data_IF_478974579276
#
_entry.id   IF_478974579276
#
_cell.length_a   1.000
_cell.length_b   1.000
_cell.length_c   1.000
_cell.angle_alpha   90.00
_cell.angle_beta   90.00
_cell.angle_gamma   90.00
#
_symmetry.space_group_name_H-M   'P 1'
#
loop_
_entity.id
_entity.type
_entity.pdbx_description
1 polymer ?
#
# COMPACT_ATOMS: atom_id res chain seq x y z
N UNK A 1 -1.11 0.52 -43.72
CA UNK A 1 0.04 0.10 -43.32
C UNK A 1 -0.04 -0.91 -42.26
N UNK A 2 1.17 -2.08 -42.06
CA UNK A 2 1.03 -2.59 -40.67
C UNK A 2 1.47 -2.36 -39.78
N UNK A 3 1.00 -2.18 -38.57
CA UNK A 3 1.33 -1.37 -37.23
C UNK A 3 2.63 -2.39 -37.10
N UNK A 4 3.38 -3.53 -37.42
CA UNK A 4 4.62 -3.51 -37.45
C UNK A 4 5.42 -2.74 -38.14
N UNK A 5 5.11 -1.68 -39.05
CA UNK A 5 5.61 -1.12 -39.88
C UNK A 5 5.81 0.44 -39.27
N UNK A 6 4.07 0.86 -38.46
CA UNK A 6 4.07 1.91 -37.96
C UNK A 6 4.97 1.99 -36.87
N UNK A 7 5.36 1.38 -35.52
CA UNK A 7 5.88 0.97 -34.86
C UNK A 7 7.11 1.09 -35.65
N UNK A 8 7.89 0.60 -36.30
CA UNK A 8 9.49 0.91 -37.03
C UNK A 8 9.72 2.38 -37.12
N UNK A 9 8.58 3.03 -37.83
CA UNK A 9 8.72 4.28 -38.45
C UNK A 9 8.49 5.30 -37.55
N UNK A 10 7.66 5.27 -36.39
CA UNK A 10 6.99 6.06 -35.37
C UNK A 10 7.83 5.85 -34.11
N UNK A 11 8.87 5.04 -34.44
CA UNK A 11 9.59 4.23 -33.21
C UNK A 11 8.69 4.22 -31.58
N UNK A 12 7.26 3.32 -31.86
CA UNK A 12 6.34 3.24 -30.59
C UNK A 12 5.92 1.91 -30.49
N UNK A 13 5.74 1.55 -29.36
CA UNK A 13 5.44 0.13 -28.91
C UNK A 13 4.11 -0.47 -29.94
N UNK A 14 4.25 -1.78 -30.74
CA UNK A 14 3.20 -2.37 -31.21
C UNK A 14 2.19 -2.59 -30.70
N UNK A 15 2.64 -3.40 -29.42
CA UNK A 15 1.67 -4.49 -28.85
C UNK A 15 0.76 -3.16 -27.80
N UNK A 16 1.43 -2.17 -27.56
CA UNK A 16 0.65 -0.44 -26.65
C UNK A 16 -0.04 -0.26 -28.14
N UNK A 17 0.68 0.15 -29.08
CA UNK A 17 -0.70 0.54 -29.82
C UNK A 17 -1.84 -0.05 -30.81
N UNK A 18 -1.53 -1.72 -30.72
CA UNK A 18 -2.61 -2.30 -31.34
C UNK A 18 -3.82 -2.65 -29.94
N UNK A 19 -2.98 -2.62 -28.48
CA UNK A 19 -3.89 -2.49 -27.56
C UNK A 19 -4.68 -1.33 -27.61
N UNK A 20 -4.01 -0.28 -27.63
CA UNK A 20 -5.01 1.40 -27.89
C UNK A 20 -5.92 0.97 -28.79
N UNK A 21 -5.84 0.86 -29.94
CA UNK A 21 -6.91 0.96 -31.29
C UNK A 21 -8.00 -0.40 -30.83
N UNK A 22 -7.47 -1.09 -30.28
CA UNK A 22 -8.44 -2.35 -29.47
C UNK A 22 -9.88 -1.49 -28.71
N UNK A 23 -8.84 -0.63 -27.89
CA UNK A 23 -9.79 -0.11 -26.87
C UNK A 23 -10.69 1.16 -26.59
N UNK A 24 -9.89 2.09 -27.94
CA UNK A 24 -10.88 2.80 -28.27
C UNK A 24 -11.33 2.54 -29.77
N UNK A 25 -12.02 1.39 -29.95
CA UNK A 25 -12.71 1.00 -31.05
C UNK A 25 -12.25 1.69 -32.42
N UNK A 26 -10.79 1.60 -32.60
CA UNK A 26 -10.50 2.68 -34.13
C UNK A 26 -10.33 1.53 -35.17
N UNK A 27 -11.02 2.18 -36.34
CA UNK A 27 -10.84 0.91 -37.25
C UNK A 27 -9.94 0.07 -37.74
N UNK A 28 -9.76 -0.74 -37.52
CA UNK A 28 -8.17 -1.52 -38.33
C UNK A 28 -8.82 -3.19 -38.76
N UNK A 29 -7.99 -3.80 -39.52
CA UNK A 29 -8.18 -5.18 -40.13
C UNK A 29 -7.80 -5.99 -39.35
N UNK A 30 -7.57 -7.14 -39.18
CA UNK A 30 -6.92 -7.97 -39.20
C UNK A 30 -6.05 -8.97 -39.58
N UNK A 31 -4.40 -8.91 -39.75
CA UNK A 31 -3.50 -9.40 -40.41
C UNK A 31 -3.18 -10.76 -39.09
N UNK A 32 -2.56 -11.60 -40.48
CA UNK A 32 -1.77 -12.90 -39.99
C UNK A 32 -0.87 -12.67 -38.72
N UNK A 33 -0.14 -11.23 -38.80
CA UNK A 33 0.31 -11.06 -37.23
C UNK A 33 0.43 -9.76 -37.00
N UNK A 34 -0.09 -8.84 -37.97
CA UNK A 34 -0.05 -7.77 -37.33
C UNK A 34 -1.62 -6.87 -37.51
N UNK A 35 -1.88 -6.24 -36.90
CA UNK A 35 -2.90 -5.26 -37.55
C UNK A 35 -2.49 -4.48 -39.16
N UNK A 36 -3.71 -4.17 -39.45
CA UNK A 36 -3.57 -3.14 -40.99
C UNK A 36 -4.21 -1.90 -40.60
N UNK A 37 -3.67 -0.63 -40.67
CA UNK A 37 -4.51 0.79 -41.04
C UNK A 37 -4.60 1.01 -41.78
N UNK A 38 -5.29 1.77 -42.33
CA UNK A 38 -5.68 2.74 -43.77
C UNK A 38 -4.38 3.50 -43.64
N UNK A 39 -3.70 3.79 -44.67
CA UNK A 39 -2.69 4.45 -44.59
C UNK A 39 -2.91 6.34 -44.85
N UNK A 40 -4.23 6.68 -45.22
CA UNK A 40 -4.98 8.08 -44.89
C UNK A 40 -5.03 8.21 -43.30
N UNK A 41 -4.80 6.94 -42.52
CA UNK A 41 -5.63 7.40 -40.89
C UNK A 41 -4.37 7.05 -39.98
N UNK A 42 -3.20 6.54 -40.36
CA UNK A 42 -1.70 6.61 -39.54
C UNK A 42 -1.69 7.32 -39.10
N UNK A 43 -0.78 9.01 -39.59
CA UNK A 43 -0.87 9.86 -38.64
C UNK A 43 -1.79 9.89 -38.05
N UNK A 44 -3.02 9.93 -38.06
CA UNK A 44 -4.37 10.48 -37.10
C UNK A 44 -4.12 10.11 -35.88
N UNK A 45 -3.82 8.62 -36.10
CA UNK A 45 -3.89 7.48 -35.02
C UNK A 45 -2.54 7.13 -34.12
N UNK A 46 -1.38 7.49 -35.12
CA UNK A 46 -0.23 7.69 -34.13
C UNK A 46 0.13 9.12 -33.60
N UNK A 47 -0.66 10.41 -33.84
CA UNK A 47 -1.00 11.58 -32.77
C UNK A 47 -2.07 10.88 -32.12
N UNK A 48 -3.05 10.55 -31.88
CA UNK A 48 -3.76 10.34 -30.62
C UNK A 48 -3.16 9.67 -29.66
N UNK A 49 -2.32 8.51 -30.53
CA UNK A 49 -1.63 7.30 -29.53
C UNK A 49 -0.59 8.24 -28.51
N UNK A 50 0.28 9.11 -29.28
CA UNK A 50 1.45 9.94 -28.42
C UNK A 50 0.33 10.78 -27.32
N UNK A 51 -1.06 11.38 -27.64
CA UNK A 51 -1.35 12.03 -27.33
C UNK A 51 -2.19 10.94 -25.34
N UNK A 52 -2.56 10.16 -25.69
CA UNK A 52 -2.65 8.82 -24.92
C UNK A 52 -1.58 8.67 -23.95
N UNK A 53 -0.48 8.30 -24.72
CA UNK A 53 0.53 7.96 -23.69
C UNK A 53 0.95 9.17 -23.00
N UNK A 54 1.46 10.06 -23.20
CA UNK A 54 1.36 11.67 -23.10
C UNK A 54 0.55 11.67 -21.61
N UNK A 55 -1.37 11.39 -21.95
CA UNK A 55 -1.57 11.70 -20.67
C UNK A 55 -1.56 10.35 -19.72
N UNK A 56 -1.08 9.12 -20.01
CA UNK A 56 -0.63 8.04 -18.89
C UNK A 56 0.43 8.53 -18.17
N UNK A 57 1.27 9.47 -19.16
CA UNK A 57 2.74 9.22 -18.11
C UNK A 57 2.03 10.62 -17.43
N UNK A 58 1.10 11.32 -17.73
CA UNK A 58 1.05 12.70 -16.63
C UNK A 58 0.36 12.20 -15.70
N UNK A 59 -0.72 11.44 -15.54
CA UNK A 59 -1.60 10.63 -14.81
C UNK A 59 -0.59 9.82 -13.63
N UNK A 60 0.47 9.05 -14.31
CA UNK A 60 1.41 8.32 -13.21
C UNK A 60 1.80 9.28 -12.39
N UNK A 61 2.84 9.94 -13.31
CA UNK A 61 3.78 10.92 -12.35
C UNK A 61 2.83 11.95 -11.49
N UNK A 62 1.39 12.21 -11.91
CA UNK A 62 0.83 13.00 -10.62
C UNK A 62 0.47 12.05 -9.55
N UNK A 63 0.13 10.94 -9.88
CA UNK A 63 -0.41 10.15 -8.79
C UNK A 63 1.04 9.39 -8.19
N UNK A 64 2.19 9.20 -8.52
CA UNK A 64 3.26 9.10 -7.81
C UNK A 64 3.54 10.29 -7.23
N UNK A 65 3.86 11.41 -7.73
CA UNK A 65 3.67 12.88 -6.80
C UNK A 65 2.01 13.05 -5.79
N UNK A 66 1.47 12.53 -5.65
CA UNK A 66 0.30 12.85 -4.97
C UNK A 66 0.66 11.25 -3.60
N UNK A 67 1.26 10.36 -4.13
CA UNK A 67 1.49 9.70 -3.15
C UNK A 67 2.80 9.92 -1.88
N UNK A 68 3.35 10.24 -3.23
CA UNK A 68 5.10 11.02 -2.13
C UNK A 68 4.44 12.13 -1.11
N UNK A 69 3.24 13.41 -1.61
CA UNK A 69 2.80 14.26 -0.76
C UNK A 69 2.02 13.74 0.47
N UNK A 70 1.46 12.44 0.18
CA UNK A 70 0.50 11.60 1.29
C UNK A 70 1.40 11.42 2.00
N UNK A 71 2.43 9.89 1.77
CA UNK A 71 3.71 10.15 2.52
C UNK A 71 4.76 10.90 3.41
N UNK A 72 4.53 12.02 2.47
CA UNK A 72 5.10 13.60 3.53
C UNK A 72 4.24 13.51 4.84
N UNK A 73 3.23 13.87 4.34
CA UNK A 73 2.39 14.35 5.16
C UNK A 73 1.69 13.56 6.60
N UNK A 74 1.72 12.23 6.05
CA UNK A 74 1.84 11.34 7.47
C UNK A 74 3.02 11.08 8.11
N UNK A 75 4.21 11.28 7.46
CA UNK A 75 5.92 11.77 7.96
C UNK A 75 5.52 12.92 9.27
N UNK A 76 4.94 14.03 8.83
CA UNK A 76 4.92 15.15 9.54
C UNK A 76 3.88 14.99 11.07
N UNK A 77 2.84 13.90 11.22
CA UNK A 77 2.09 13.88 12.17
C UNK A 77 2.76 13.81 13.14
N UNK A 78 2.64 14.30 14.35
CA UNK A 78 2.85 14.40 15.49
C UNK A 78 2.53 13.13 15.97
N UNK A 79 3.60 12.60 17.02
CA UNK A 79 2.58 11.31 17.98
C UNK A 79 3.12 11.49 19.07
N UNK A 80 2.77 11.69 20.17
CA UNK A 80 2.86 11.95 22.46
C UNK A 80 1.77 10.56 22.66
N UNK A 81 2.57 9.93 23.77
CA UNK A 81 2.23 9.23 24.83
C UNK A 81 1.26 10.02 25.71
N UNK A 82 1.86 11.42 25.48
CA UNK A 82 1.37 12.52 26.47
C UNK A 82 -0.06 13.01 26.12
N UNK A 83 -0.33 14.05 26.83
CA UNK A 83 -2.43 14.56 26.39
C UNK A 83 -1.72 16.38 25.71
N UNK A 84 -0.48 16.91 25.79
CA UNK A 84 -0.03 17.76 24.74
C UNK A 84 0.62 17.35 24.22
N UNK A 85 1.24 19.06 23.14
CA UNK A 85 2.65 19.26 22.66
C UNK A 85 2.88 20.50 23.55
N UNK A 86 4.09 20.45 23.63
CA UNK A 86 4.30 22.24 24.49
C UNK A 86 4.83 22.89 23.31
N UNK A 87 4.64 24.23 23.33
CA UNK A 87 4.05 25.13 22.42
C UNK A 87 2.90 25.16 21.74
N UNK A 88 2.85 24.51 21.28
CA UNK A 88 0.94 23.81 20.59
C UNK A 88 -0.03 24.22 21.54
N UNK A 89 -1.31 24.29 20.76
CA UNK A 89 -2.44 24.52 21.30
C UNK A 89 -3.35 23.09 20.39
N UNK A 90 -4.43 22.40 21.14
CA UNK A 90 -5.50 21.38 20.48
C UNK A 90 -6.52 22.66 19.85
N UNK A 91 -6.88 22.42 18.79
CA UNK A 91 -8.26 23.27 18.56
C UNK A 91 -9.04 22.45 17.79
N UNK A 92 -8.52 21.37 17.80
CA UNK A 92 -10.03 20.07 17.69
C UNK A 92 -9.54 19.01 18.03
N UNK A 93 -10.49 18.24 18.41
CA UNK A 93 -10.77 16.91 18.64
C UNK A 93 -11.31 16.12 17.14
N UNK A 94 -10.51 15.06 16.57
CA UNK A 94 -11.42 14.59 15.19
C UNK A 94 -11.79 12.67 15.63
N UNK A 95 -11.47 12.23 17.38
CA UNK A 95 -12.06 11.06 17.27
C UNK A 95 -10.73 9.99 17.96
N UNK A 96 -11.12 8.84 18.47
CA UNK A 96 -10.26 8.14 18.86
C UNK A 96 -10.04 6.91 17.47
N UNK A 97 -8.90 6.50 17.46
CA UNK A 97 -8.09 5.98 16.28
C UNK A 97 -7.35 4.59 16.99
N UNK A 98 -7.27 3.66 15.87
CA UNK A 98 -6.60 2.85 16.16
C UNK A 98 -5.57 2.41 15.06
N UNK A 99 -4.38 2.06 15.24
CA UNK A 99 -3.86 0.96 14.25
C UNK A 99 -3.32 -0.69 14.61
N UNK A 100 -3.16 -1.95 14.03
CA UNK A 100 -3.29 -2.64 14.38
C UNK A 100 -2.38 -3.59 13.21
N UNK A 101 -1.74 -4.56 14.08
CA UNK A 101 -0.68 -5.98 13.42
C UNK A 101 -0.76 -6.66 14.12
N UNK A 102 -0.47 -7.98 12.92
CA UNK A 102 -0.17 -8.98 14.21
C UNK A 102 0.39 -10.07 12.84
N UNK A 103 1.30 -10.84 13.98
CA UNK A 103 2.37 -11.82 13.19
C UNK A 103 2.74 -13.06 13.58
N UNK A 104 3.09 -13.86 13.05
CA UNK A 104 3.44 -15.28 13.78
C UNK A 104 4.55 -15.77 14.21
N UNK A 105 4.57 -16.49 15.50
CA UNK A 105 6.12 -16.64 15.94
C UNK A 105 6.08 -18.45 15.52
N UNK A 106 7.22 -19.10 15.00
CA UNK A 106 7.47 -20.20 15.25
C UNK A 106 7.50 -21.07 16.92
N UNK A 107 6.92 -22.12 17.39
CA UNK A 107 7.38 -22.55 18.49
C UNK A 107 8.13 -23.50 18.43
N UNK A 108 9.08 -23.58 19.32
CA UNK A 108 10.37 -23.95 20.03
C UNK A 108 10.45 -25.72 18.87
N UNK A 109 11.28 -25.78 18.21
CA UNK A 109 11.62 -27.16 17.63
C UNK A 109 12.39 -27.86 18.28
N UNK A 110 12.38 -29.39 18.49
CA UNK A 110 13.48 -30.24 18.88
C UNK A 110 14.91 -29.80 18.60
N UNK A 111 15.34 -28.99 17.91
CA UNK A 111 16.68 -28.26 17.41
C UNK A 111 16.92 -26.78 17.24
N UNK A 112 16.00 -26.32 18.03
CA UNK A 112 16.33 -24.99 18.04
C UNK A 112 16.76 -24.20 19.74
N UNK A 113 18.01 -23.87 19.23
CA UNK A 113 18.35 -23.41 21.00
C UNK A 113 18.07 -22.08 21.43
N UNK A 114 16.92 -22.15 21.71
CA UNK A 114 15.99 -21.19 22.36
C UNK A 114 16.45 -19.85 22.12
N UNK A 115 16.41 -19.33 20.99
CA UNK A 115 16.72 -17.96 20.28
C UNK A 115 15.08 -17.00 20.85
N UNK A 116 13.68 -17.90 21.31
CA UNK A 116 12.45 -17.51 20.97
C UNK A 116 12.62 -15.62 21.56
N UNK A 117 13.51 -15.34 22.27
CA UNK A 117 13.32 -13.96 22.85
C UNK A 117 13.94 -12.87 22.21
N UNK A 118 14.87 -13.35 20.94
CA UNK A 118 15.45 -12.70 20.16
C UNK A 118 13.92 -11.93 19.00
N UNK A 119 13.36 -13.21 18.59
CA UNK A 119 11.86 -13.61 17.47
C UNK A 119 10.86 -12.72 17.81
N UNK A 120 10.36 -12.90 19.32
CA UNK A 120 9.33 -12.20 19.82
C UNK A 120 9.90 -10.65 20.41
N UNK A 121 11.33 -10.29 20.48
CA UNK A 121 11.28 -9.16 20.15
C UNK A 121 11.46 -8.16 18.74
N UNK A 122 11.74 -9.16 17.56
CA UNK A 122 11.79 -8.60 16.48
C UNK A 122 10.26 -8.27 15.90
N UNK A 123 9.89 -9.28 15.85
CA UNK A 123 8.17 -9.32 15.59
C UNK A 123 7.82 -8.34 16.19
N UNK A 124 7.71 -8.01 17.45
CA UNK A 124 7.36 -6.84 18.04
C UNK A 124 7.54 -5.43 17.36
N UNK A 125 8.78 -5.08 17.32
CA UNK A 125 9.35 -3.92 16.53
C UNK A 125 8.34 -4.04 14.88
N UNK A 126 8.53 -4.98 14.23
CA UNK A 126 7.86 -4.81 12.73
C UNK A 126 6.55 -4.39 13.01
N UNK A 127 5.46 -5.12 13.85
CA UNK A 127 4.41 -5.04 14.27
C UNK A 127 3.89 -3.70 14.62
N UNK A 128 4.85 -3.33 15.48
CA UNK A 128 4.60 -1.90 16.30
C UNK A 128 4.83 -0.70 15.13
N UNK A 129 5.76 -0.54 14.03
CA UNK A 129 5.92 0.27 13.66
C UNK A 129 5.29 0.21 12.17
N UNK A 130 4.05 -0.93 11.98
CA UNK A 130 2.91 -1.21 11.09
C UNK A 130 2.02 -0.70 11.71
N UNK A 131 1.33 -0.94 12.98
CA UNK A 131 0.22 -0.19 13.71
C UNK A 131 1.03 1.36 13.90
N UNK A 132 1.76 1.99 14.13
CA UNK A 132 2.24 3.51 14.42
C UNK A 132 1.73 3.92 12.81
N UNK A 133 1.99 3.06 11.37
CA UNK A 133 2.19 3.57 10.50
C UNK A 133 0.57 3.65 10.10
N UNK A 134 -0.34 3.25 10.66
CA UNK A 134 -2.12 2.86 10.33
C UNK A 134 -2.40 3.66 11.07
N UNK A 135 -2.44 4.15 12.67
CA UNK A 135 -2.34 5.00 13.13
C UNK A 135 -2.61 6.45 12.86
N UNK A 136 -1.35 6.53 11.82
CA UNK A 136 -1.08 8.18 11.53
C UNK A 136 -1.88 8.25 10.04
N UNK A 137 -1.78 7.07 9.45
CA UNK A 137 -2.65 6.97 8.17
C UNK A 137 -4.47 7.08 8.78
N UNK A 138 -4.52 6.68 9.44
CA UNK A 138 -6.36 7.34 10.25
C UNK A 138 -6.01 8.58 10.56
N UNK A 139 -5.38 8.95 11.04
CA UNK A 139 -5.18 10.45 11.28
C UNK A 139 -5.28 11.00 10.50
N UNK A 140 -4.45 11.04 9.31
CA UNK A 140 -4.57 11.74 8.18
C UNK A 140 -5.68 11.18 6.90
N UNK A 141 -6.33 10.45 7.44
CA UNK A 141 -7.41 10.79 6.84
C UNK A 141 -9.22 11.50 7.78
N UNK A 142 -8.83 11.56 9.20
CA UNK A 142 -9.66 12.62 9.65
C UNK A 142 -8.79 14.28 9.24
N UNK A 143 -7.97 14.28 8.97
CA UNK A 143 -7.33 15.67 8.44
C UNK A 143 -6.66 16.36 9.83
N UNK A 144 -6.60 15.03 10.45
CA UNK A 144 -5.34 15.88 11.23
C UNK A 144 -4.04 15.56 11.44
N UNK A 145 -3.15 16.66 12.42
CA UNK A 145 -2.14 16.79 12.28
C UNK A 145 -1.05 16.36 13.30
N UNK A 146 -1.68 15.50 14.48
CA UNK A 146 -1.08 15.32 15.43
C UNK A 146 -2.03 13.99 16.12
N UNK A 147 -1.37 13.12 16.69
CA UNK A 147 -2.09 12.31 17.24
C UNK A 147 -1.44 11.93 19.14
N UNK A 148 -2.44 12.50 20.15
CA UNK A 148 -2.08 12.48 21.22
C UNK A 148 -2.45 10.92 22.46
N UNK A 149 -2.28 10.77 23.48
CA UNK A 149 -2.18 9.63 24.46
C UNK A 149 -2.31 8.16 24.12
N UNK A 150 -1.32 8.13 23.25
CA UNK A 150 -0.93 6.90 22.65
C UNK A 150 -0.72 6.14 23.39
N UNK A 151 -0.93 4.50 23.26
CA UNK A 151 -0.74 3.65 24.09
C UNK A 151 -0.84 2.30 23.08
N UNK A 152 -0.49 1.26 23.66
CA UNK A 152 -0.42 -0.08 23.05
C UNK A 152 -0.65 -1.15 23.60
N UNK A 153 -1.69 -1.95 23.18
CA UNK A 153 -2.01 -3.09 23.77
C UNK A 153 -1.65 -4.42 22.74
N UNK A 154 -1.05 -5.47 23.63
CA UNK A 154 -0.72 -6.79 22.75
C UNK A 154 -1.55 -7.70 23.59
N UNK A 155 -1.95 -8.74 22.36
CA UNK A 155 -2.28 -9.48 22.62
C UNK A 155 -1.71 -11.05 22.27
N UNK A 156 -1.62 -12.23 22.90
CA UNK A 156 -0.86 -13.23 22.40
C UNK A 156 -1.93 -14.59 22.08
N UNK A 157 -2.40 -15.25 21.10
CA UNK A 157 -3.16 -16.47 21.35
C UNK A 157 -1.81 -17.40 20.53
N UNK A 158 -2.50 -18.71 21.54
CA UNK A 158 -2.01 -19.93 21.34
C UNK A 158 -2.59 -21.14 20.16
N UNK A 159 -2.82 -20.52 19.23
CA UNK A 159 -3.82 -21.97 18.31
C UNK A 159 -3.32 -22.93 18.46
N UNK A 160 -4.18 -24.20 18.25
CA UNK A 160 -4.13 -25.42 18.39
C UNK A 160 -5.14 -26.22 17.26
N UNK A 161 -4.98 -27.25 16.80
CA UNK A 161 -6.08 -27.71 15.75
C UNK A 161 -6.30 -29.41 16.18
N UNK A 162 -7.40 -29.88 15.86
CA UNK A 162 -6.99 -31.55 15.54
C UNK A 162 -6.58 -32.18 14.97
N UNK A 163 -5.48 -33.10 14.97
CA UNK A 163 -4.70 -33.44 13.58
C UNK A 163 -5.63 -34.46 12.53
N UNK A 164 -5.35 -33.89 11.38
CA UNK A 164 -6.53 -34.64 10.63
C UNK A 164 -6.40 -36.46 10.33
N UNK A 165 -5.26 -36.73 10.81
CA UNK A 165 -5.18 -38.38 10.57
C UNK A 165 -5.43 -39.12 11.99
N UNK A 166 -5.64 -38.61 13.28
CA UNK A 166 -5.75 -38.68 14.05
C UNK A 166 -6.60 -37.72 15.43
N UNK A 167 -7.70 -37.48 15.62
CA UNK A 167 -8.39 -36.49 15.98
C UNK A 167 -7.96 -36.25 17.40
N UNK A 168 -7.86 -37.15 17.51
CA UNK A 168 -7.16 -37.23 19.05
C UNK A 168 -5.79 -36.39 19.83
N UNK A 169 -4.98 -36.54 18.67
CA UNK A 169 -3.65 -35.93 18.92
C UNK A 169 -3.97 -34.45 18.16
N UNK A 170 -3.82 -33.25 19.26
CA UNK A 170 -3.46 -32.25 19.19
C UNK A 170 -1.98 -31.44 18.77
N UNK A 171 -2.24 -30.52 17.56
CA UNK A 171 -1.44 -30.00 16.49
C UNK A 171 -1.57 -28.67 16.98
N UNK A 172 -0.25 -27.86 17.92
CA UNK A 172 0.08 -26.77 18.23
C UNK A 172 0.58 -25.74 17.21
N UNK A 173 0.15 -24.92 16.67
CA UNK A 173 0.74 -23.96 15.66
C UNK A 173 1.14 -22.83 16.22
N UNK A 174 1.79 -22.29 15.28
CA UNK A 174 2.67 -20.90 16.06
C UNK A 174 1.83 -19.79 16.60
N UNK A 175 2.75 -19.28 17.38
CA UNK A 175 2.15 -18.03 18.01
C UNK A 175 1.76 -17.00 17.35
N UNK A 176 0.76 -16.08 18.10
CA UNK A 176 0.08 -15.21 16.66
C UNK A 176 -0.03 -13.92 18.09
N UNK A 177 0.63 -12.95 17.70
CA UNK A 177 0.99 -11.52 18.53
C UNK A 177 0.17 -10.85 17.99
N UNK A 178 -0.71 -9.74 18.12
CA UNK A 178 -1.03 -9.02 17.58
C UNK A 178 -0.94 -7.09 18.59
N UNK A 179 -0.43 -6.28 17.92
CA UNK A 179 -0.25 -5.13 18.99
C UNK A 179 -1.51 -4.63 18.62
N UNK A 180 -2.27 -3.12 18.83
CA UNK A 180 -3.19 -2.26 18.25
C UNK A 180 -2.56 -1.38 18.86
N UNK A 181 -1.76 -0.08 18.48
CA UNK A 181 -1.87 1.01 18.98
C UNK A 181 -2.95 2.19 18.73
N UNK A 182 -3.12 2.79 19.92
CA UNK A 182 -4.07 3.53 20.62
C UNK A 182 -4.53 5.42 20.31
N UNK A 183 -5.30 6.22 19.94
CA UNK A 183 -4.91 7.68 20.29
C UNK A 183 -5.76 8.02 19.69
N UNK A 184 -5.74 9.58 20.40
CA UNK A 184 -6.90 10.15 19.99
C UNK A 184 -6.11 11.28 18.82
N UNK A 185 -7.02 11.47 17.69
CA UNK A 185 -6.85 12.37 16.80
C UNK A 185 -6.86 14.05 17.02
N UNK A 186 -5.92 14.62 16.81
CA UNK A 186 -6.25 15.90 17.08
C UNK A 186 -5.82 17.15 15.93
N UNK A 187 -6.62 18.46 16.01
CA UNK A 187 -5.76 19.48 14.91
C UNK A 187 -5.09 20.22 16.00
N UNK A 188 -3.27 20.81 15.68
CA UNK A 188 -2.83 21.22 16.78
C UNK A 188 -2.36 22.60 16.18
N UNK A 189 -2.01 23.64 16.91
CA UNK A 189 -1.62 24.90 16.18
C UNK A 189 -0.67 25.88 17.26
N UNK A 190 0.43 25.74 16.04
CA UNK A 190 1.64 26.48 17.60
C UNK A 190 0.84 27.85 18.34
N UNK A 191 1.34 27.82 19.32
CA UNK A 191 0.93 29.43 20.16
C UNK A 191 2.04 30.47 19.79
#
# INVERSE_FOLDING_TARGET
>A
MKTKDIALQYSIDKNEFESFLRKNNLSFREGFSSYIVDDSKVEKYVSLFSEYIEKQKSDAIAAKQAEIDKQRAISQILISSGFNFDGYRIVKYSGYISGDDATQIPRAQWFDEGRHGEDLTNALVKIRRQALKELKEAAYELGCNAVIGVDFDYITLEPERSSALNRQITVYEPFVICVTANGNAVIIEKE
#
